data_IF_051844118644
#
_entry.id   IF_051844118644
#
_cell.length_a   1.000
_cell.length_b   1.000
_cell.length_c   1.000
_cell.angle_alpha   90.00
_cell.angle_beta   90.00
_cell.angle_gamma   90.00
#
_symmetry.space_group_name_H-M   'P 1'
#
loop_
_entity.id
_entity.type
_entity.pdbx_description
1 polymer ?
#
# COMPACT_ATOMS: atom_id res chain seq x y z
N UNK A 1 -14.72 -2.33 6.06
CA UNK A 1 -14.49 -0.96 5.68
C UNK A 1 -13.80 -0.86 4.06
N UNK A 2 -14.11 0.03 4.18
CA UNK A 2 -14.30 0.62 2.33
C UNK A 2 -12.37 1.44 2.13
N UNK A 3 -11.90 1.67 1.00
CA UNK A 3 -11.13 2.58 0.44
C UNK A 3 -11.32 3.80 0.54
N UNK A 4 -12.71 4.22 0.33
CA UNK A 4 -13.56 5.87 0.64
C UNK A 4 -13.40 5.88 1.90
N UNK A 5 -13.41 4.97 3.44
CA UNK A 5 -13.53 4.89 4.26
C UNK A 5 -11.93 5.94 4.97
N UNK A 6 -10.87 5.23 4.19
CA UNK A 6 -9.53 5.02 4.35
C UNK A 6 -9.12 6.27 3.26
N UNK A 7 -9.35 6.85 2.61
CA UNK A 7 -9.14 8.33 1.97
C UNK A 7 -9.67 9.27 2.68
N UNK A 8 -11.05 8.83 3.24
CA UNK A 8 -11.35 10.42 3.99
C UNK A 8 -10.54 10.20 5.54
N UNK A 9 -10.05 9.11 6.06
CA UNK A 9 -9.26 9.43 6.82
C UNK A 9 -7.57 9.94 7.00
N UNK A 10 -6.79 9.68 5.46
CA UNK A 10 -6.09 10.15 5.24
C UNK A 10 -6.42 11.97 5.07
N UNK A 11 -7.58 12.13 4.38
CA UNK A 11 -8.01 13.48 4.28
C UNK A 11 -7.63 14.37 5.80
N UNK A 12 -8.19 14.25 6.53
CA UNK A 12 -8.56 14.48 7.71
C UNK A 12 -6.71 14.25 8.61
N UNK A 13 -6.15 13.59 8.36
CA UNK A 13 -4.26 13.28 8.43
C UNK A 13 -4.20 14.61 7.83
N UNK A 14 -4.08 14.89 6.86
CA UNK A 14 -3.45 15.73 5.83
C UNK A 14 -4.04 17.02 6.56
N UNK A 15 -4.99 17.26 6.73
CA UNK A 15 -5.51 18.62 7.27
C UNK A 15 -4.88 19.23 8.95
N UNK A 16 -4.27 17.81 9.52
CA UNK A 16 -3.38 18.10 10.91
C UNK A 16 -2.91 18.76 10.62
N UNK A 17 -1.44 17.86 9.34
CA UNK A 17 -0.09 18.12 9.87
C UNK A 17 0.16 19.40 9.51
N UNK A 18 -0.34 20.52 8.92
CA UNK A 18 -0.06 22.30 8.41
C UNK A 18 -0.35 22.62 10.48
N UNK A 19 -0.75 22.27 11.14
CA UNK A 19 -1.30 23.09 11.94
C UNK A 19 -0.45 21.98 13.53
N UNK A 20 0.81 21.39 12.98
CA UNK A 20 1.78 21.18 14.17
C UNK A 20 2.42 22.21 14.34
N UNK A 21 3.06 22.52 15.17
CA UNK A 21 4.50 23.69 15.28
C UNK A 21 5.48 23.19 15.11
N UNK A 22 5.81 22.27 16.19
CA UNK A 22 7.06 21.40 16.18
C UNK A 22 7.54 20.79 14.55
N UNK A 23 8.34 21.47 13.81
CA UNK A 23 9.13 21.51 12.59
C UNK A 23 9.28 20.01 12.06
N UNK A 24 10.25 18.97 13.04
CA UNK A 24 10.42 17.92 13.22
C UNK A 24 9.60 17.24 12.99
N UNK A 25 8.24 16.93 13.73
CA UNK A 25 7.30 16.26 14.15
C UNK A 25 6.81 16.47 12.56
N UNK A 26 6.14 17.53 12.50
CA UNK A 26 5.36 18.00 11.36
C UNK A 26 6.09 17.51 9.42
N UNK A 27 7.55 17.74 9.52
CA UNK A 27 8.02 16.89 8.90
C UNK A 27 7.89 15.42 8.22
N UNK A 28 8.38 14.77 9.76
CA UNK A 28 8.10 13.11 9.67
C UNK A 28 6.83 12.94 9.19
N UNK A 29 5.70 13.53 9.77
CA UNK A 29 3.88 13.47 9.37
C UNK A 29 3.83 13.39 7.78
N UNK A 30 4.64 14.32 7.41
CA UNK A 30 4.57 14.61 5.72
C UNK A 30 5.43 13.68 4.57
N UNK A 31 5.74 13.13 5.48
CA UNK A 31 6.98 11.22 5.10
C UNK A 31 5.80 10.60 4.97
N UNK A 32 5.07 10.40 6.02
CA UNK A 32 4.12 9.58 6.03
C UNK A 32 2.93 9.36 5.29
N UNK A 33 2.74 10.69 5.50
CA UNK A 33 1.30 11.23 4.62
C UNK A 33 1.74 11.21 2.80
N UNK A 34 3.05 11.20 2.29
CA UNK A 34 3.49 10.59 0.79
C UNK A 34 3.34 9.17 0.83
N UNK A 35 3.91 8.34 2.07
CA UNK A 35 3.41 6.40 1.59
C UNK A 35 2.34 6.71 1.61
N UNK A 36 1.46 6.54 2.73
CA UNK A 36 0.20 6.62 2.94
C UNK A 36 -0.61 6.83 1.58
N UNK A 37 -0.57 7.91 0.78
CA UNK A 37 -1.32 8.20 -0.44
C UNK A 37 -0.49 6.82 -1.69
N UNK A 38 0.80 6.98 -1.75
CA UNK A 38 1.02 5.90 -2.64
C UNK A 38 0.73 4.71 -2.51
N UNK A 39 -0.14 4.42 -1.80
CA UNK A 39 -0.03 2.98 -1.05
C UNK A 39 -1.77 2.99 -1.49
N UNK A 40 -2.63 3.74 -1.28
CA UNK A 40 -3.70 4.35 -1.02
C UNK A 40 -4.18 3.87 -2.70
N UNK A 41 -3.46 4.53 -3.59
CA UNK A 41 -3.20 4.72 -5.15
C UNK A 41 -2.93 3.41 -5.47
N UNK A 42 -1.95 2.77 -5.09
CA UNK A 42 -1.72 1.15 -5.33
C UNK A 42 -2.80 -0.02 -5.61
N UNK A 43 -3.20 0.29 -4.18
CA UNK A 43 -4.73 -0.27 -3.68
C UNK A 43 -5.62 -0.01 -4.54
N UNK A 44 -6.02 1.15 -5.15
CA UNK A 44 -7.65 1.26 -5.78
C UNK A 44 -7.13 0.96 -7.03
N UNK A 45 -5.90 0.91 -7.60
CA UNK A 45 -5.84 0.45 -8.97
C UNK A 45 -4.82 -0.88 -9.26
N UNK A 46 -5.07 -1.45 -7.97
CA UNK A 46 -4.10 -3.05 -7.72
C UNK A 46 -5.55 -4.46 -8.90
N UNK A 47 -4.72 -4.50 -9.55
CA UNK A 47 -6.27 -5.26 -10.26
C UNK A 47 -6.69 -6.63 -9.64
N UNK A 48 -6.61 -7.17 -8.20
CA UNK A 48 -7.11 -7.87 -7.22
C UNK A 48 -6.90 -7.34 -5.84
N UNK A 49 -8.18 -8.25 -5.16
CA UNK A 49 -8.23 -8.11 -3.73
C UNK A 49 -7.14 -8.37 -3.06
N UNK A 50 -6.80 -7.18 -2.01
CA UNK A 50 -5.35 -7.33 -1.49
C UNK A 50 -5.78 -7.13 0.29
N UNK A 51 -6.57 -8.07 0.52
CA UNK A 51 -7.96 -7.65 1.94
C UNK A 51 -6.29 -7.52 2.89
N UNK A 52 -5.06 -8.74 3.18
CA UNK A 52 -4.04 -7.91 3.84
C UNK A 52 -3.74 -7.11 4.02
N UNK A 53 -3.32 -6.40 2.73
CA UNK A 53 -2.58 -5.00 2.64
C UNK A 53 -3.98 -3.96 2.97
N UNK A 54 -5.30 -3.96 2.95
CA UNK A 54 -6.12 -3.18 2.98
C UNK A 54 -6.26 -2.88 4.46
N UNK A 55 -6.38 -4.07 5.08
CA UNK A 55 -6.79 -4.23 6.41
C UNK A 55 -5.47 -3.43 7.44
N UNK A 56 -4.46 -4.29 6.77
CA UNK A 56 -2.95 -3.31 7.31
C UNK A 56 -3.40 -2.18 7.33
N UNK A 57 -3.52 -1.20 6.13
CA UNK A 57 -3.41 -0.41 5.67
C UNK A 57 -4.18 0.84 6.57
N UNK A 58 -5.43 -0.24 6.89
CA UNK A 58 -6.38 0.87 7.71
C UNK A 58 -6.32 0.80 9.14
N UNK A 59 -5.90 0.02 9.60
CA UNK A 59 -5.48 -0.25 11.21
C UNK A 59 -3.76 1.02 11.15
N UNK A 60 -3.05 1.03 10.68
CA UNK A 60 -1.35 1.71 10.43
C UNK A 60 -2.55 3.42 10.79
N UNK A 61 -3.46 3.43 9.79
CA UNK A 61 -4.51 4.89 9.27
C UNK A 61 -4.89 5.68 11.15
N UNK A 62 -5.80 4.56 11.31
CA UNK A 62 -6.28 4.56 12.65
C UNK A 62 -5.67 5.02 13.58
N UNK A 63 -4.27 4.36 13.62
CA UNK A 63 -2.78 4.50 15.12
C UNK A 63 -2.91 6.08 14.49
N UNK A 64 -2.48 5.71 13.14
CA UNK A 64 -1.71 7.47 12.42
C UNK A 64 -2.61 8.64 13.02
N UNK A 65 -4.24 8.76 13.06
CA UNK A 65 -4.44 9.28 12.83
C UNK A 65 -5.12 9.71 14.24
N UNK A 66 -4.88 8.57 15.16
CA UNK A 66 -4.93 9.02 16.58
C UNK A 66 -4.02 9.64 17.20
N UNK A 67 -2.64 9.37 16.97
CA UNK A 67 -1.44 10.02 17.97
C UNK A 67 -1.55 11.13 17.30
N UNK A 68 -1.96 11.45 16.07
CA UNK A 68 -1.53 12.85 15.64
C UNK A 68 -2.73 14.09 15.78
N UNK A 69 -3.75 13.16 16.26
CA UNK A 69 -4.85 14.09 16.68
C UNK A 69 -4.58 14.69 17.91
N UNK A 70 -3.85 13.40 19.16
CA UNK A 70 -3.60 13.80 20.17
C UNK A 70 -2.47 14.61 20.55
N UNK A 71 -1.29 14.45 19.72
CA UNK A 71 0.16 15.23 19.60
C UNK A 71 -0.55 16.93 19.33
N UNK A 72 -1.72 16.96 18.02
CA UNK A 72 -1.94 18.27 17.71
C UNK A 72 -2.80 18.77 18.69
N UNK A 73 -3.91 18.42 19.79
CA UNK A 73 -4.24 18.87 20.82
C UNK A 73 -3.56 19.19 21.73
N UNK A 74 -2.09 18.58 22.21
CA UNK A 74 -1.80 18.93 23.26
C UNK A 74 -0.70 20.00 23.16
N UNK A 75 -0.05 19.95 21.79
CA UNK A 75 -0.01 21.91 21.45
C UNK A 75 -0.27 22.51 21.44
N UNK A 76 -1.69 22.46 20.70
CA UNK A 76 -2.86 23.55 20.88
C UNK A 76 -3.04 24.19 22.52
N UNK A 77 -2.94 22.89 23.32
CA UNK A 77 -3.38 23.69 24.53
C UNK A 77 -2.15 24.31 25.24
N UNK A 78 -1.09 24.10 24.47
CA UNK A 78 0.37 24.59 25.45
C UNK A 78 0.86 23.81 26.33
N UNK A 79 0.58 22.31 25.88
CA UNK A 79 1.55 20.95 26.85
C UNK A 79 3.08 20.94 26.51
N UNK A 80 3.38 21.04 27.93
CA UNK A 80 5.09 20.93 27.58
C UNK A 80 5.80 18.97 26.83
N UNK A 81 5.91 18.43 25.78
CA UNK A 81 5.80 16.96 25.40
C UNK A 81 6.87 17.03 26.18
N UNK A 82 7.83 16.02 26.91
CA UNK A 82 8.67 15.48 27.30
C UNK A 82 9.32 14.78 26.26
N UNK A 83 11.07 15.52 25.85
CA UNK A 83 11.63 14.98 25.08
C UNK A 83 11.98 13.52 24.87
N UNK A 84 11.70 13.29 25.71
CA UNK A 84 11.22 11.23 25.33
C UNK A 84 10.38 10.71 24.58
N UNK A 85 9.04 11.48 24.86
CA UNK A 85 8.12 11.56 24.51
C UNK A 85 7.99 11.74 22.67
N UNK A 86 8.30 12.93 23.02
CA UNK A 86 8.77 13.39 21.45
C UNK A 86 9.20 12.30 20.35
N UNK A 87 10.79 11.80 21.13
CA UNK A 87 11.65 10.84 20.23
C UNK A 87 10.74 9.73 20.17
N UNK A 88 10.13 9.33 21.43
CA UNK A 88 9.02 8.14 20.63
C UNK A 88 7.79 8.48 19.44
N UNK A 89 7.76 10.26 19.39
CA UNK A 89 6.77 9.91 18.50
C UNK A 89 7.17 9.78 16.97
N UNK A 90 8.58 10.84 16.91
CA UNK A 90 9.19 10.39 15.30
C UNK A 90 9.59 9.26 14.96
N UNK A 91 10.42 8.72 16.09
CA UNK A 91 10.14 6.88 16.02
C UNK A 91 9.28 6.22 15.49
N UNK A 92 8.18 6.40 15.78
CA UNK A 92 6.81 5.49 15.69
C UNK A 92 6.13 6.06 14.26
N UNK A 93 6.74 7.52 13.62
CA UNK A 93 6.44 8.25 12.57
C UNK A 93 7.22 7.44 11.32
N UNK A 94 7.93 7.11 12.33
CA UNK A 94 9.22 6.64 10.74
C UNK A 94 9.09 5.27 10.74
N UNK A 95 8.54 4.22 11.57
CA UNK A 95 8.19 2.97 11.48
C UNK A 95 7.25 3.11 10.70
N UNK A 96 6.08 3.89 11.18
CA UNK A 96 4.61 3.49 10.22
C UNK A 96 4.93 3.90 8.75
N UNK A 97 5.96 4.66 8.41
CA UNK A 97 6.64 5.35 7.07
C UNK A 97 6.95 4.51 6.12
N UNK A 98 7.88 3.81 7.17
CA UNK A 98 8.69 2.59 6.69
C UNK A 98 7.89 1.03 6.48
N UNK A 99 6.99 0.69 7.09
CA UNK A 99 5.66 -0.14 6.82
C UNK A 99 5.01 -0.05 6.00
N UNK A 100 4.26 1.11 5.76
CA UNK A 100 3.85 1.39 4.55
C UNK A 100 4.13 1.34 2.94
N UNK A 101 5.54 1.93 3.43
CA UNK A 101 6.37 1.69 2.03
C UNK A 101 6.92 0.28 1.82
N UNK A 102 7.24 -0.89 2.83
CA UNK A 102 7.16 -1.91 2.37
C UNK A 102 6.36 -2.45 1.57
N UNK A 103 4.52 -2.17 2.22
CA UNK A 103 3.10 -2.70 1.89
C UNK A 103 3.29 -2.22 0.44
N UNK A 104 3.48 -1.12 0.25
CA UNK A 104 3.89 -0.80 -1.52
C UNK A 104 4.82 -1.75 -1.92
N UNK A 105 5.96 -2.60 -1.76
CA UNK A 105 6.55 -2.93 -2.60
C UNK A 105 6.11 -4.61 -2.56
N UNK A 106 5.28 -4.95 -1.37
CA UNK A 106 4.22 -6.26 -1.72
C UNK A 106 3.47 -6.58 -2.34
N UNK A 107 2.52 -5.34 -2.41
CA UNK A 107 1.28 -5.40 -3.42
C UNK A 107 2.48 -5.28 -4.73
N UNK A 108 3.14 -4.99 -4.76
CA UNK A 108 3.50 -4.96 -6.48
C UNK A 108 4.07 -5.90 -7.46
N UNK A 109 4.98 -6.68 -5.99
CA UNK A 109 5.52 -7.95 -6.02
C UNK A 109 4.40 -9.01 -6.28
N UNK A 110 3.92 -8.75 -5.74
CA UNK A 110 2.40 -9.70 -5.85
C UNK A 110 1.68 -9.67 -7.21
N UNK A 111 1.66 -8.13 -8.04
CA UNK A 111 0.98 -7.99 -9.37
C UNK A 111 1.79 -8.53 -10.05
N UNK A 112 3.03 -8.38 -9.96
CA UNK A 112 4.37 -8.93 -11.05
C UNK A 112 4.18 -10.74 -11.01
N UNK A 113 4.02 -10.91 -9.79
CA UNK A 113 3.53 -12.72 -10.04
C UNK A 113 2.31 -12.79 -10.71
N UNK A 114 1.01 -12.15 -10.72
CA UNK A 114 0.01 -12.42 -11.11
C UNK A 114 0.13 -12.51 -12.75
N UNK A 115 1.05 -11.48 -12.85
CA UNK A 115 1.35 -11.33 -14.34
C UNK A 115 2.30 -12.86 -15.08
N UNK A 116 3.15 -12.65 -14.33
CA UNK A 116 4.05 -14.25 -14.58
C UNK A 116 3.18 -15.32 -14.73
N UNK A 117 1.92 -15.44 -13.75
CA UNK A 117 0.97 -16.60 -14.24
C UNK A 117 0.00 -16.56 -15.43
N UNK A 118 -0.56 -15.61 -15.24
CA UNK A 118 -0.68 -15.55 -16.69
C UNK A 118 -0.27 -15.91 -17.95
N UNK A 119 0.82 -15.66 -18.42
CA UNK A 119 1.86 -15.46 -18.87
C UNK A 119 2.51 -16.57 -19.52
N UNK A 120 2.47 -17.54 -18.04
CA UNK A 120 2.84 -18.88 -18.31
C UNK A 120 1.40 -19.47 -18.92
N UNK A 121 0.37 -19.08 -18.57
CA UNK A 121 -1.21 -19.69 -19.00
C UNK A 121 -1.07 -19.75 -20.30
N UNK A 122 -1.23 -18.94 -20.97
CA UNK A 122 -1.26 -18.41 -22.09
C UNK A 122 0.06 -19.31 -23.13
N UNK A 123 1.52 -19.57 -22.64
CA UNK A 123 2.40 -19.84 -22.95
C UNK A 123 2.25 -21.57 -22.99
N UNK A 124 1.03 -22.18 -22.10
CA UNK A 124 0.93 -23.34 -22.16
C UNK A 124 -0.61 -23.96 -22.93
N UNK A 125 -1.25 -22.79 -23.21
CA UNK A 125 -2.22 -22.90 -24.27
C UNK A 125 -2.14 -22.85 -25.82
N UNK A 126 -0.64 -21.65 -25.90
CA UNK A 126 -0.10 -21.57 -26.94
C UNK A 126 0.25 -23.30 -27.56
N UNK A 127 1.26 -23.66 -26.50
CA UNK A 127 1.95 -24.59 -27.00
C UNK A 127 1.45 -26.02 -27.12
N UNK A 128 0.30 -26.37 -26.49
CA UNK A 128 -1.26 -27.38 -26.65
C UNK A 128 -1.79 -26.90 -28.04
N UNK A 129 -1.72 -25.53 -28.64
CA UNK A 129 -2.32 -25.23 -29.91
C UNK A 129 -1.48 -26.09 -31.05
N UNK A 130 -0.23 -25.39 -31.12
CA UNK A 130 1.06 -25.90 -31.87
C UNK A 130 1.19 -27.46 -31.78
N UNK A 131 0.55 -28.21 -30.74
CA UNK A 131 1.20 -29.70 -30.93
C UNK A 131 -0.35 -29.98 -31.61
N UNK A 132 -1.24 -29.77 -31.20
CA UNK A 132 -2.34 -30.66 -32.04
C UNK A 132 -2.14 -30.30 -33.58
N UNK A 133 -2.12 -28.59 -34.19
CA UNK A 133 -1.98 -28.67 -35.30
C UNK A 133 -0.77 -29.54 -36.17
N UNK A 134 0.26 -29.96 -35.13
CA UNK A 134 1.53 -31.18 -35.81
C UNK A 134 0.93 -32.39 -35.52
N UNK A 135 0.17 -32.79 -34.62
CA UNK A 135 -0.56 -34.14 -34.73
C UNK A 135 -1.53 -33.96 -35.63
N UNK A 136 -2.55 -33.14 -36.17
CA UNK A 136 -3.40 -33.22 -38.08
C UNK A 136 -2.85 -32.87 -38.66
N UNK A 137 -1.47 -32.46 -38.81
CA UNK A 137 -1.11 -32.05 -40.10
C UNK A 137 0.02 -33.80 -40.73
N UNK A 138 0.68 -34.17 -39.03
CA UNK A 138 0.57 -35.29 -39.60
C UNK A 138 -0.35 -37.03 -39.92
N UNK A 139 -1.18 -36.53 -39.08
CA UNK A 139 -2.31 -37.53 -39.59
C UNK A 139 -2.83 -37.22 -40.90
N UNK A 140 -3.10 -36.35 -41.03
CA UNK A 140 -3.36 -35.74 -43.05
C UNK A 140 -2.25 -36.29 -43.85
N UNK A 141 -0.86 -36.61 -43.78
CA UNK A 141 0.12 -36.64 -44.38
C UNK A 141 0.27 -38.58 -44.24
N UNK A 142 -0.67 -38.95 -43.64
CA UNK A 142 -0.67 -40.58 -43.81
C UNK A 142 -1.00 -41.08 -44.83
N UNK A 143 -0.29 -41.93 -45.90
CA UNK A 143 -1.07 -42.36 -46.86
C UNK A 143 -2.22 -43.31 -46.83
N UNK A 144 -2.64 -43.57 -45.45
CA UNK A 144 -3.27 -44.76 -45.31
C UNK A 144 -4.47 -44.15 -44.42
#
# INVERSE_FOLDING_TARGET
RTIEEGFAKIQTYDQIVPSIRDSEIRSEMRIVSREAHVLFEELYESPRDVKKVRDFFTFYLDSLLSISEKYADLERRGAQVQLDTKNQLISNLKMIGQKLKQQQTLLLEGDTVDLERELLTIEKVLTQETEQRKQEESYRHDPF
#
